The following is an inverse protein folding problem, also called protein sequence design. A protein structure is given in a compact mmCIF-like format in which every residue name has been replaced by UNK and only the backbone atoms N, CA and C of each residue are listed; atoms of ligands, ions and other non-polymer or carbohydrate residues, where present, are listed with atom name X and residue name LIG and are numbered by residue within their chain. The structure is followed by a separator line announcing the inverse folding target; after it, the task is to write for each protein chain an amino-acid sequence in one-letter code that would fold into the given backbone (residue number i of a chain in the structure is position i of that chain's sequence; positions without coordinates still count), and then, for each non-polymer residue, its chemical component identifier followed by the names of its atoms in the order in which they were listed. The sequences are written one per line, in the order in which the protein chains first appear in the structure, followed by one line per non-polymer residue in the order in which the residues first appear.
data_IF_669945230784
#
_entry.id   IF_669945230784
#
_cell.length_a   1.000
_cell.length_b   1.000
_cell.length_c   1.000
_cell.angle_alpha   90.00
_cell.angle_beta   90.00
_cell.angle_gamma   90.00
#
_symmetry.space_group_name_H-M   'P 1'
#
loop_
_entity.id
_entity.type
_entity.pdbx_description
1 polymer ?
#
# COMPACT_ATOMS: atom_id res chain seq x y z
N UNK A 1 -3.72 -22.18 -21.86
CA UNK A 1 -4.50 -22.26 -20.90
C UNK A 1 -3.86 -20.86 -20.76
N UNK A 2 -5.13 -19.94 -20.04
CA UNK A 2 -4.88 -18.96 -19.46
C UNK A 2 -5.27 -19.05 -17.81
N UNK A 3 -3.72 -18.99 -17.39
CA UNK A 3 -3.41 -19.24 -16.05
C UNK A 3 -4.02 -17.82 -15.37
N UNK A 4 -5.26 -18.30 -14.97
CA UNK A 4 -6.11 -16.60 -14.39
C UNK A 4 -5.37 -15.92 -13.42
N UNK A 5 -5.16 -14.98 -14.28
CA UNK A 5 -4.51 -13.64 -13.73
C UNK A 5 -4.19 -13.37 -12.21
N UNK A 6 -5.45 -13.73 -11.42
CA UNK A 6 -5.36 -14.09 -9.98
C UNK A 6 -4.57 -15.11 -9.02
N UNK A 7 -3.82 -15.92 -9.48
CA UNK A 7 -3.17 -16.70 -9.02
C UNK A 7 -2.12 -15.83 -8.37
N UNK A 8 -1.61 -14.62 -9.23
CA UNK A 8 -0.28 -14.05 -8.59
C UNK A 8 -0.79 -12.09 -8.26
N UNK A 9 -2.07 -11.61 -8.04
CA UNK A 9 -2.51 -10.86 -8.10
C UNK A 9 -2.35 -10.65 -6.15
N UNK A 10 -2.38 -11.42 -5.44
CA UNK A 10 -1.68 -11.63 -3.93
C UNK A 10 -0.56 -10.83 -3.74
N UNK A 11 0.35 -11.31 -4.40
CA UNK A 11 1.35 -11.24 -4.60
C UNK A 11 1.97 -9.44 -5.02
N UNK A 12 1.19 -9.12 -5.75
CA UNK A 12 1.48 -8.14 -6.60
C UNK A 12 0.57 -7.27 -5.72
N UNK A 13 -0.52 -7.37 -5.26
CA UNK A 13 -0.69 -6.33 -4.44
C UNK A 13 -0.07 -6.16 -2.79
N UNK A 14 0.35 -7.16 -2.60
CA UNK A 14 1.48 -7.20 -1.27
C UNK A 14 2.69 -5.61 -1.40
N UNK A 15 2.93 -6.38 -2.84
CA UNK A 15 4.71 -5.81 -3.61
C UNK A 15 3.75 -4.12 -3.56
N UNK A 16 2.77 -3.55 -4.29
CA UNK A 16 2.11 -2.59 -3.98
C UNK A 16 1.91 -1.62 -2.92
N UNK A 17 1.87 -2.66 -1.72
CA UNK A 17 1.35 -2.43 -0.36
C UNK A 17 2.87 -1.41 0.37
N UNK A 18 3.74 -2.82 -0.06
CA UNK A 18 5.10 -2.38 0.37
C UNK A 18 6.02 -1.12 -0.23
N UNK A 19 5.79 -0.78 -1.56
CA UNK A 19 6.02 0.04 -2.36
C UNK A 19 5.56 1.92 -1.80
N UNK A 20 4.09 1.98 -1.34
CA UNK A 20 3.26 2.59 -0.78
C UNK A 20 4.00 3.48 0.66
N UNK A 21 4.84 2.07 1.30
CA UNK A 21 5.23 2.57 2.62
C UNK A 21 6.31 3.06 2.47
N UNK A 22 7.47 2.95 0.79
CA UNK A 22 8.35 3.51 0.81
C UNK A 22 8.26 5.17 0.40
N UNK A 23 7.34 5.34 -0.62
CA UNK A 23 6.75 6.49 -0.57
C UNK A 23 6.72 7.72 0.14
N UNK A 24 6.28 7.37 1.84
CA UNK A 24 6.54 7.64 3.06
C UNK A 24 7.82 8.32 3.09
N UNK A 25 9.08 7.75 3.17
CA UNK A 25 10.44 7.92 3.15
C UNK A 25 11.33 8.73 1.47
N UNK A 26 10.23 8.73 0.49
CA UNK A 26 10.91 9.44 -0.79
C UNK A 26 9.98 11.02 -0.13
N UNK A 27 9.01 10.83 0.06
CA UNK A 27 8.67 12.14 0.25
C UNK A 27 9.99 13.53 1.11
N UNK A 28 9.99 12.20 2.65
CA UNK A 28 11.02 12.97 3.74
C UNK A 28 12.31 13.40 2.67
N UNK A 29 12.82 12.60 2.18
CA UNK A 29 13.81 12.88 1.24
C UNK A 29 14.40 13.87 0.10
N UNK A 30 12.65 14.04 -0.75
CA UNK A 30 12.39 15.29 -1.78
C UNK A 30 12.43 16.34 -0.50
N UNK A 31 11.84 16.99 0.84
CA UNK A 31 11.83 17.58 1.76
C UNK A 31 13.08 18.13 1.90
N UNK A 32 14.28 17.21 1.92
CA UNK A 32 15.31 17.19 2.17
C UNK A 32 15.93 17.64 1.09
N UNK A 33 15.81 17.88 -0.50
CA UNK A 33 16.39 17.92 -1.50
C UNK A 33 17.23 17.28 -1.85
N UNK A 34 17.07 15.42 -1.87
CA UNK A 34 17.47 14.50 -2.08
C UNK A 34 16.80 13.72 -3.73
N UNK A 35 16.79 14.44 -4.33
CA UNK A 35 15.95 14.20 -5.70
C UNK A 35 16.99 13.76 -6.58
N UNK A 36 18.54 13.66 -6.72
CA UNK A 36 19.21 13.29 -7.33
C UNK A 36 19.27 11.53 -6.53
N UNK A 37 19.56 11.63 -5.48
CA UNK A 37 19.32 10.24 -4.71
C UNK A 37 17.93 9.17 -5.34
N UNK A 38 17.02 9.62 -5.15
CA UNK A 38 15.63 9.61 -5.74
C UNK A 38 15.89 8.64 -6.84
N UNK A 39 16.35 9.98 -8.09
CA UNK A 39 16.42 9.46 -9.38
C UNK A 39 17.43 8.57 -9.58
N UNK A 40 18.28 8.30 -8.70
CA UNK A 40 19.10 6.84 -8.83
C UNK A 40 18.76 5.48 -8.54
N UNK A 41 17.96 5.65 -7.26
CA UNK A 41 17.25 4.81 -6.63
C UNK A 41 16.02 4.41 -7.94
N UNK A 42 15.64 4.57 -8.48
CA UNK A 42 14.73 4.83 -10.02
C UNK A 42 15.30 4.21 -11.10
N UNK A 43 16.48 4.48 -11.59
CA UNK A 43 17.21 4.27 -12.53
C UNK A 43 17.77 2.53 -12.32
N UNK A 44 18.55 2.55 -11.09
CA UNK A 44 19.10 1.15 -10.58
C UNK A 44 18.03 0.31 -10.75
N UNK A 45 16.66 0.62 -10.07
CA UNK A 45 15.65 -0.42 -9.73
C UNK A 45 14.78 -0.70 -11.02
N UNK A 46 15.02 -0.07 -12.03
CA UNK A 46 14.21 0.26 -13.24
C UNK A 46 14.95 -1.20 -13.78
N UNK A 47 16.26 -1.01 -14.47
CA UNK A 47 17.32 -1.38 -14.58
C UNK A 47 17.02 -2.60 -14.31
N UNK A 48 17.48 -3.11 -12.73
CA UNK A 48 17.05 -4.36 -12.52
C UNK A 48 15.63 -4.96 -12.68
N UNK A 49 15.22 -4.25 -12.45
CA UNK A 49 13.19 -4.89 -12.91
C UNK A 49 13.09 -5.05 -13.94
N UNK A 50 13.82 -4.86 -15.52
CA UNK A 50 13.89 -5.31 -16.51
C UNK A 50 14.53 -6.84 -16.62
N UNK A 51 15.76 -6.30 -16.04
CA UNK A 51 16.97 -8.08 -16.33
C UNK A 51 16.64 -8.40 -15.39
N UNK A 52 15.95 -8.58 -14.08
CA UNK A 52 15.28 -9.68 -13.66
C UNK A 52 14.19 -10.13 -14.17
N UNK A 53 13.31 -9.34 -14.73
CA UNK A 53 12.10 -10.14 -15.66
C UNK A 53 12.47 -10.81 -16.96
N UNK A 54 13.62 -10.19 -17.13
CA UNK A 54 14.23 -11.30 -18.53
C UNK A 54 14.38 -12.20 -17.73
N UNK A 55 15.38 -12.27 -16.54
CA UNK A 55 15.79 -13.67 -16.41
C UNK A 55 14.22 -14.90 -15.84
N UNK A 56 13.37 -13.53 -15.27
CA UNK A 56 12.64 -15.08 -14.51
C UNK A 56 11.12 -15.18 -15.70
N UNK A 57 11.20 -14.69 -16.42
CA UNK A 57 10.10 -15.34 -17.49
C UNK A 57 10.64 -16.66 -18.52
N UNK A 58 11.65 -16.71 -18.68
CA UNK A 58 11.94 -18.22 -18.82
C UNK A 58 12.00 -19.30 -18.28
N UNK A 59 11.70 -19.45 -16.78
CA UNK A 59 12.19 -19.49 -15.75
C UNK A 59 10.33 -20.00 -15.01
N UNK A 60 9.74 -19.38 -14.92
CA UNK A 60 8.66 -19.05 -13.98
C UNK A 60 7.49 -18.60 -14.76
N UNK A 61 7.61 -18.34 -15.92
CA UNK A 61 6.55 -17.63 -17.46
C UNK A 61 6.16 -15.99 -16.47
N UNK A 62 4.58 -15.77 -16.68
CA UNK A 62 4.50 -14.63 -15.64
C UNK A 62 4.31 -14.25 -14.14
N UNK A 63 4.12 -15.47 -13.06
CA UNK A 63 4.67 -15.24 -11.93
C UNK A 63 6.21 -14.68 -11.62
N UNK A 64 7.20 -15.10 -12.66
CA UNK A 64 8.66 -14.56 -12.56
C UNK A 64 8.04 -12.20 -12.69
N UNK A 65 7.66 -12.33 -13.33
CA UNK A 65 7.88 -10.84 -13.89
C UNK A 65 6.88 -9.98 -12.44
N UNK A 66 5.82 -10.93 -11.54
CA UNK A 66 5.22 -9.39 -10.41
C UNK A 66 6.48 -10.07 -9.28
N UNK A 67 7.03 -11.59 -9.20
CA UNK A 67 8.36 -11.45 -8.43
C UNK A 67 8.96 -10.42 -8.65
N UNK A 68 9.90 -10.14 -9.90
CA UNK A 68 10.56 -9.24 -10.06
C UNK A 68 10.42 -7.64 -10.00
N UNK A 69 8.79 -7.35 -9.93
CA UNK A 69 7.98 -6.19 -9.12
C UNK A 69 8.03 -6.68 -7.66
N UNK A 70 7.98 -7.31 -7.40
CA UNK A 70 8.04 -7.43 -5.70
C UNK A 70 9.59 -7.01 -4.99
N UNK A 71 10.86 -7.55 -6.01
CA UNK A 71 12.07 -7.58 -5.53
C UNK A 71 12.19 -6.12 -5.29
N UNK A 72 12.11 -5.25 -6.67
CA UNK A 72 12.55 -3.71 -6.76
C UNK A 72 11.72 -3.16 -5.85
N UNK A 73 9.94 -3.22 -5.78
CA UNK A 73 9.18 -2.24 -5.31
C UNK A 73 9.82 -2.53 -3.45
N UNK A 74 10.48 -4.17 -2.83
CA UNK A 74 10.85 -4.02 -1.77
C UNK A 74 12.34 -3.37 -1.54
N UNK A 75 13.12 -3.20 -2.30
CA UNK A 75 13.67 -2.56 -2.76
C UNK A 75 14.04 -0.95 -2.51
N UNK A 76 13.06 -0.65 -3.53
CA UNK A 76 12.89 1.13 -3.76
C UNK A 76 12.02 1.44 -1.81
N UNK A 77 11.62 0.64 -1.33
CA UNK A 77 10.98 0.73 -0.04
C UNK A 77 12.54 0.72 0.99
N UNK A 78 12.80 -0.08 1.16
CA UNK A 78 14.30 -0.49 2.16
C UNK A 78 15.05 1.26 1.53
N UNK A 79 15.25 1.27 0.29
CA UNK A 79 16.43 2.41 0.67
C UNK A 79 16.00 3.66 0.64
N UNK A 80 14.68 3.96 0.56
CA UNK A 80 13.55 5.09 0.57
C UNK A 80 13.57 5.47 2.01
N UNK A 81 13.05 3.87 2.88
CA UNK A 81 13.01 4.20 4.02
C UNK A 81 14.18 4.71 5.25
N UNK A 82 15.25 3.64 4.74
CA UNK A 82 16.52 3.72 5.40
C UNK A 82 17.37 4.68 5.24
N UNK A 83 17.30 5.78 4.33
CA UNK A 83 18.06 7.09 4.09
C UNK A 83 17.32 7.84 4.43
N UNK A 84 16.02 8.26 4.33
CA UNK A 84 15.29 9.03 4.98
C UNK A 84 15.58 9.36 6.77
N UNK A 85 15.28 8.09 7.40
CA UNK A 85 16.04 7.77 8.58
C UNK A 85 17.22 8.91 9.38
N UNK A 86 17.89 8.89 8.24
CA UNK A 86 19.31 10.24 8.73
C UNK A 86 18.47 11.63 9.02
N UNK A 87 17.34 11.47 8.55
CA UNK A 87 16.78 13.13 8.35
C UNK A 87 15.83 13.14 9.68
N UNK A 88 14.57 12.18 9.64
CA UNK A 88 13.79 11.87 10.23
C UNK A 88 13.42 10.62 10.70
N UNK A 89 14.20 10.37 12.10
CA UNK A 89 13.38 9.35 12.88
C UNK A 89 12.06 9.19 13.15
N UNK A 90 11.28 8.34 12.69
CA UNK A 90 9.94 7.76 12.38
C UNK A 90 9.52 6.73 12.87
N UNK A 91 8.73 6.27 14.28
CA UNK A 91 8.93 4.92 14.69
C UNK A 91 7.30 4.54 14.42
N UNK A 92 6.92 3.56 13.91
CA UNK A 92 5.82 2.93 13.65
C UNK A 92 5.41 2.80 15.39
N UNK A 93 3.79 3.24 15.34
CA UNK A 93 3.30 2.96 16.41
C UNK A 93 2.73 1.20 16.73
N UNK A 94 3.26 0.55 17.32
CA UNK A 94 2.93 -1.24 17.34
C UNK A 94 1.55 -1.07 17.51
N UNK A 95 0.55 -0.47 18.41
CA UNK A 95 -0.90 -0.71 19.17
C UNK A 95 -1.81 0.13 18.28
N UNK A 96 -1.32 0.75 17.41
CA UNK A 96 -1.48 1.42 15.65
C UNK A 96 -2.18 0.35 14.58
N UNK A 97 -0.87 -0.33 14.37
CA UNK A 97 -0.36 -1.03 13.70
C UNK A 97 -1.52 -2.21 13.92
N UNK A 98 -1.33 -3.00 15.12
CA UNK A 98 -2.43 -4.23 15.48
C UNK A 98 -3.73 -3.82 15.25
N UNK A 99 -4.23 -2.47 15.63
CA UNK A 99 -5.65 -2.39 15.52
C UNK A 99 -5.82 -1.95 14.17
N UNK A 100 -4.62 -1.68 12.94
CA UNK A 100 -5.13 -1.86 11.66
C UNK A 100 -5.41 -3.08 11.27
N UNK A 101 -4.23 -3.99 12.02
CA UNK A 101 -4.34 -5.33 10.82
C UNK A 101 -5.71 -5.87 11.54
N UNK A 102 -6.23 -5.80 12.75
CA UNK A 102 -7.61 -6.27 13.45
C UNK A 102 -8.78 -5.97 12.43
N UNK A 103 -8.75 -4.27 12.07
CA UNK A 103 -9.83 -4.28 11.41
C UNK A 103 -9.77 -4.67 10.60
N UNK A 104 -8.23 -4.80 9.77
CA UNK A 104 -8.73 -5.54 8.39
C UNK A 104 -8.79 -6.96 8.42
N UNK A 105 -8.78 -7.70 9.29
CA UNK A 105 -9.17 -9.14 9.51
C UNK A 105 -10.34 -9.51 9.64
N UNK A 106 -11.10 -8.39 10.39
CA UNK A 106 -12.80 -8.48 10.71
C UNK A 106 -13.37 -8.16 9.32
N UNK A 107 -12.70 -7.03 8.56
CA UNK A 107 -13.36 -7.19 7.36
C UNK A 107 -13.16 -8.10 6.34
N UNK A 108 -12.29 -8.56 5.86
CA UNK A 108 -12.51 -10.06 5.22
C UNK A 108 -12.74 -10.90 6.02
N UNK A 109 -13.41 -11.35 7.21
CA UNK A 109 -13.86 -11.87 7.63
C UNK A 109 -15.37 -11.91 7.11
N UNK A 110 -16.03 -10.64 7.19
CA UNK A 110 -17.02 -10.37 7.08
C UNK A 110 -17.33 -10.51 5.65
N UNK A 111 -16.49 -10.16 4.81
CA UNK A 111 -16.46 -10.48 3.64
C UNK A 111 -16.88 -11.85 2.84
N UNK A 112 -16.40 -12.37 3.56
CA UNK A 112 -15.87 -14.33 3.41
C UNK A 112 -17.28 -14.99 3.93
N UNK A 113 -17.73 -14.44 4.71
CA UNK A 113 -19.12 -15.08 5.38
C UNK A 113 -20.34 -14.53 4.45
N UNK A 114 -20.22 -13.27 4.03
CA UNK A 114 -21.31 -12.91 2.93
C UNK A 114 -20.83 -13.47 1.92
N UNK A 115 -19.66 -13.66 1.22
CA UNK A 115 -19.85 -14.58 0.31
C UNK A 115 -20.11 -15.83 0.12
N UNK A 116 -20.40 -16.79 0.84
CA UNK A 116 -20.53 -17.60 1.55
C UNK A 116 -22.47 -17.74 1.87
N UNK A 117 -22.90 -16.60 2.30
CA UNK A 117 -24.29 -17.06 2.21
C UNK A 117 -25.02 -16.10 0.81
N UNK A 118 -24.50 -15.98 0.20
CA UNK A 118 -24.98 -14.63 -0.94
C UNK A 118 -23.91 -14.49 -1.79
N UNK A 119 -23.26 -16.51 -2.65
CA UNK A 119 -22.61 -16.52 -3.39
C UNK A 119 -22.77 -15.42 -4.95
N UNK A 120 -24.25 -15.04 -5.47
CA UNK A 120 -24.46 -14.64 -6.66
C UNK A 120 -23.61 -12.86 -6.62
N UNK A 121 -23.73 -12.33 -5.47
CA UNK A 121 -23.39 -10.87 -5.23
C UNK A 121 -21.92 -10.46 -5.60
N UNK A 122 -22.47 -9.58 -6.76
CA UNK A 122 -20.98 -9.11 -7.31
C UNK A 122 -19.93 -8.61 -6.41
N UNK A 123 -18.90 -8.90 -6.61
CA UNK A 123 -16.93 -8.26 -5.83
C UNK A 123 -17.51 -6.95 -5.72
N UNK A 124 -17.95 -6.48 -7.19
CA UNK A 124 -17.13 -4.69 -7.00
C UNK A 124 -18.63 -4.29 -6.50
N UNK A 125 -19.51 -4.78 -6.48
CA UNK A 125 -20.69 -4.03 -6.09
C UNK A 125 -20.47 -3.86 -4.43
N UNK A 126 -19.91 -4.78 -3.43
CA UNK A 126 -19.87 -4.89 -2.14
C UNK A 126 -18.52 -3.85 -1.74
N UNK A 127 -17.53 -4.04 -2.54
CA UNK A 127 -16.18 -3.43 -2.50
C UNK A 127 -16.68 -2.03 -1.69
N UNK A 128 -16.71 -1.06 -2.59
CA UNK A 128 -17.40 -0.01 -1.47
C UNK A 128 -18.41 -0.05 0.12
N UNK A 129 -19.11 -0.97 0.43
CA UNK A 129 -19.13 -1.30 1.73
C UNK A 129 -18.53 -2.38 2.70
N UNK A 130 -17.48 -2.79 1.88
CA UNK A 130 -16.08 -3.41 2.86
C UNK A 130 -15.68 -2.37 3.09
N UNK A 131 -14.96 -1.33 2.13
CA UNK A 131 -14.42 -0.18 2.55
C UNK A 131 -14.81 0.75 3.39
N UNK A 132 -16.26 0.94 3.41
CA UNK A 132 -16.78 1.64 4.60
C UNK A 132 -16.82 1.32 6.11
N UNK A 133 -16.74 -0.70 6.14
CA UNK A 133 -16.80 -1.19 7.23
C UNK A 133 -15.95 -1.11 8.09
N UNK A 134 -14.69 -1.08 7.00
CA UNK A 134 -13.50 -1.05 7.38
C UNK A 134 -12.88 0.39 8.11
N UNK A 135 -13.61 1.39 7.32
CA UNK A 135 -13.26 2.80 8.06
C UNK A 135 -14.00 3.25 9.14
N UNK A 136 -15.15 2.20 9.66
CA UNK A 136 -15.81 2.14 10.71
C UNK A 136 -15.00 1.70 11.80
N UNK A 137 -14.86 0.46 11.72
CA UNK A 137 -13.73 -0.26 12.52
C UNK A 137 -12.60 0.63 13.18
N UNK A 138 -12.09 1.32 11.98
CA UNK A 138 -10.75 2.73 12.07
C UNK A 138 -11.08 3.21 13.22
N UNK A 139 -12.44 3.74 12.74
CA UNK A 139 -12.83 4.94 13.87
C UNK A 139 -13.01 4.60 15.31
N UNK A 140 -13.56 3.34 15.55
CA UNK A 140 -14.23 2.79 16.79
C UNK A 140 -13.13 2.37 17.40
N UNK A 141 -12.13 1.85 16.65
CA UNK A 141 -10.41 1.63 17.54
C UNK A 141 -9.83 2.58 18.04
N UNK A 142 -10.47 4.19 17.24
CA UNK A 142 -9.68 5.48 17.53
C UNK A 142 -8.46 5.37 16.80
N UNK A 143 -8.23 4.87 15.78
CA UNK A 143 -7.09 4.35 14.96
C UNK A 143 -6.26 5.97 15.01
N UNK A 144 -7.39 7.24 14.83
CA UNK A 144 -7.34 8.66 14.00
C UNK A 144 -6.92 9.08 15.53
N UNK A 145 -5.87 10.12 15.42
CA UNK A 145 -5.89 11.17 16.32
C UNK A 145 -6.91 12.99 15.87
N UNK A 146 -7.67 12.77 17.32
CA UNK A 146 -8.70 14.16 16.92
C UNK A 146 -7.85 15.07 16.57
N UNK A 147 -6.28 15.58 16.27
CA UNK A 147 -5.49 16.22 15.77
C UNK A 147 -5.61 15.47 14.05
N UNK A 148 -5.53 14.80 13.93
CA UNK A 148 -5.84 14.84 12.62
C UNK A 148 -7.05 14.87 12.00
N UNK A 149 -8.10 14.24 12.87
CA UNK A 149 -9.66 14.67 12.14
C UNK A 149 -9.96 16.05 12.41
N UNK A 150 -9.50 16.65 13.40
CA UNK A 150 -9.40 18.43 12.52
C UNK A 150 -8.86 19.33 11.47
N UNK A 151 -7.91 18.14 10.97
CA UNK A 151 -6.92 18.84 9.66
C UNK A 151 -8.17 18.58 8.48
N UNK A 152 -8.60 17.32 8.52
CA UNK A 152 -9.58 16.79 7.65
C UNK A 152 -10.92 18.38 7.89
N UNK A 153 -11.73 18.76 8.73
CA UNK A 153 -12.38 19.54 8.93
C UNK A 153 -12.12 21.29 8.68
N UNK A 154 -10.71 21.65 8.93
CA UNK A 154 -10.18 22.46 8.45
C UNK A 154 -10.14 23.01 6.70
N UNK A 155 -10.01 21.75 6.35
CA UNK A 155 -9.73 22.02 4.94
C UNK A 155 -11.26 21.34 4.08
N UNK A 156 -12.43 21.09 4.58
CA UNK A 156 -13.78 21.07 4.08
C UNK A 156 -14.62 22.81 4.31
N UNK A 157 -13.65 23.43 5.19
CA UNK A 157 -14.26 24.97 5.99
C UNK A 157 -13.31 25.83 4.64
N UNK A 158 -12.30 25.46 4.46
CA UNK A 158 -11.60 26.48 3.42
C UNK A 158 -12.36 26.60 1.62
N UNK A 159 -13.06 25.11 1.60
CA UNK A 159 -13.53 24.92 0.53
C UNK A 159 -14.85 25.86 0.56
N UNK A 160 -15.43 26.11 1.64
CA UNK A 160 -16.79 26.39 1.65
C UNK A 160 -16.42 28.39 1.46
N UNK A 161 -15.37 28.66 1.55
CA UNK A 161 -15.20 30.20 1.52
C UNK A 161 -14.50 30.64 0.59
N UNK A 162 -14.20 29.95 -0.35
CA UNK A 162 -13.88 30.20 -1.83
C UNK A 162 -14.79 29.71 -3.34
N UNK A 163 -16.70 29.15 -2.64
CA UNK A 163 -16.95 28.98 -3.74
C UNK A 163 -18.26 30.54 -3.18
#
# INVERSE_FOLDING_TARGET
EFISGAVYLPLLAAAIFIFQCGVIGEYINIVFNKNRLILWVYLILAVANITLTILFIPLMGLPGVALATAICFFGYTFFNIKYSQRFIRFGIELSTLIKIIFSSAIMILCLYLLKVYVPEINTLIFSPGAAALYLILLYAMRCFSLKELAIFRTLTIKKRINR
#
